data_IF_332625748803
#
_entry.id   IF_332625748803
#
_cell.length_a   1.000
_cell.length_b   1.000
_cell.length_c   1.000
_cell.angle_alpha   90.00
_cell.angle_beta   90.00
_cell.angle_gamma   90.00
#
_symmetry.space_group_name_H-M   'P 1'
#
loop_
_entity.id
_entity.type
_entity.pdbx_description
1 polymer ?
#
# COMPACT_ATOMS: atom_id res chain seq x y z
N UNK A 1 9.66 -11.86 22.12
CA UNK A 1 9.12 -11.26 21.01
C UNK A 1 9.00 -12.34 20.42
N UNK A 2 8.41 -12.46 18.93
CA UNK A 2 8.65 -12.98 18.25
C UNK A 2 9.30 -12.27 16.78
N UNK A 3 10.74 -13.44 16.62
CA UNK A 3 11.94 -12.49 15.88
C UNK A 3 11.50 -13.06 14.66
N UNK A 4 10.48 -14.00 14.10
CA UNK A 4 10.52 -15.00 12.93
C UNK A 4 9.76 -13.69 11.72
N UNK A 5 8.92 -12.56 12.48
CA UNK A 5 8.20 -11.36 11.58
C UNK A 5 8.67 -10.13 12.14
N UNK A 6 8.88 -9.18 11.42
CA UNK A 6 9.18 -7.76 11.03
C UNK A 6 7.75 -7.39 10.53
N UNK A 7 7.00 -6.16 11.49
CA UNK A 7 5.71 -5.44 11.16
C UNK A 7 6.27 -4.31 10.43
N UNK A 8 6.26 -3.82 9.04
CA UNK A 8 6.79 -2.52 8.81
C UNK A 8 5.21 -1.67 8.60
N UNK A 9 5.38 -0.11 8.62
CA UNK A 9 4.17 0.77 8.25
C UNK A 9 5.11 1.45 7.78
N UNK A 10 4.37 2.42 6.47
CA UNK A 10 4.82 3.53 5.99
C UNK A 10 3.50 4.12 6.58
N UNK A 11 3.85 5.74 6.86
CA UNK A 11 3.32 6.17 7.52
C UNK A 11 3.12 8.06 6.78
N UNK A 12 2.41 8.71 7.37
CA UNK A 12 2.35 10.36 7.22
C UNK A 12 1.22 10.86 8.02
N UNK A 13 1.91 11.58 8.86
CA UNK A 13 1.17 12.03 10.03
C UNK A 13 -0.12 11.33 10.92
N UNK A 14 0.41 10.22 10.80
CA UNK A 14 -0.80 8.57 11.23
C UNK A 14 -0.70 8.45 12.97
N UNK A 15 -0.46 9.39 13.49
CA UNK A 15 0.14 9.00 14.90
C UNK A 15 -1.11 8.36 15.43
N UNK A 16 -2.39 8.28 16.07
CA UNK A 16 -3.53 8.18 15.97
C UNK A 16 -3.66 6.78 15.89
N UNK A 17 -3.40 5.96 14.97
CA UNK A 17 -3.50 4.79 14.66
C UNK A 17 -2.03 4.16 14.70
N UNK A 18 -0.68 4.57 14.64
CA UNK A 18 0.12 4.09 15.22
C UNK A 18 0.26 3.86 16.14
N UNK A 19 -0.18 4.74 17.22
CA UNK A 19 -0.41 4.35 18.59
C UNK A 19 -1.63 3.13 18.98
N UNK A 20 -2.63 2.70 18.26
CA UNK A 20 -3.43 1.85 18.33
C UNK A 20 -2.63 0.32 18.05
N UNK A 21 -1.57 0.38 16.90
CA UNK A 21 -0.73 -0.55 16.43
C UNK A 21 -0.14 -0.82 17.36
N UNK A 22 1.03 -0.13 18.03
CA UNK A 22 1.79 -0.25 18.68
C UNK A 22 1.31 -0.70 20.09
N UNK A 23 0.63 -0.30 20.68
CA UNK A 23 -0.46 -0.40 22.16
C UNK A 23 -0.55 -2.16 21.48
N UNK A 24 -0.86 -2.65 20.49
CA UNK A 24 -1.29 -4.44 20.35
C UNK A 24 -0.04 -4.81 20.33
N UNK A 25 1.04 -4.59 19.35
CA UNK A 25 2.45 -5.28 19.29
C UNK A 25 3.45 -4.80 19.81
N UNK A 26 3.73 -3.65 19.86
CA UNK A 26 5.55 -3.41 20.37
C UNK A 26 5.94 -4.32 21.40
N UNK A 27 5.41 -5.04 22.00
CA UNK A 27 5.85 -6.44 23.17
C UNK A 27 5.87 -7.58 22.10
N UNK A 28 4.87 -7.96 21.21
CA UNK A 28 5.14 -8.85 20.23
C UNK A 28 6.25 -9.66 19.03
N UNK A 29 5.96 -8.59 18.45
CA UNK A 29 7.05 -8.34 17.24
C UNK A 29 8.04 -7.05 17.54
N UNK A 30 9.05 -7.35 16.46
CA UNK A 30 9.59 -5.98 15.93
C UNK A 30 8.93 -5.50 15.01
N UNK A 31 9.17 -3.91 15.25
CA UNK A 31 8.43 -3.15 14.08
C UNK A 31 9.27 -2.17 13.66
N UNK A 32 9.16 -1.70 12.42
CA UNK A 32 10.03 -0.40 11.46
C UNK A 32 8.53 0.53 11.21
N UNK A 33 9.12 1.82 11.61
CA UNK A 33 8.36 2.99 10.92
C UNK A 33 8.49 3.45 10.19
N UNK A 34 8.23 3.61 9.03
CA UNK A 34 8.68 5.09 8.11
C UNK A 34 7.86 6.15 8.13
N UNK A 35 8.13 7.33 8.52
CA UNK A 35 7.24 8.73 9.07
C UNK A 35 7.72 9.83 8.04
N UNK A 36 7.11 9.39 6.64
CA UNK A 36 7.19 10.58 5.92
C UNK A 36 6.81 12.18 6.06
N UNK A 37 6.39 12.34 7.10
CA UNK A 37 5.78 13.35 7.43
C UNK A 37 7.40 14.47 7.68
N UNK A 38 8.38 13.79 7.67
CA UNK A 38 9.71 14.35 8.54
C UNK A 38 9.67 15.02 9.57
N UNK A 39 8.14 14.81 10.92
CA UNK A 39 8.04 15.07 11.99
C UNK A 39 8.83 14.48 12.84
N UNK A 40 9.82 15.00 13.31
CA UNK A 40 10.86 14.28 14.63
C UNK A 40 9.49 14.10 15.97
N UNK A 41 8.57 14.97 16.20
CA UNK A 41 8.01 15.02 17.34
C UNK A 41 6.90 13.86 17.49
N UNK A 42 6.13 13.17 16.32
CA UNK A 42 5.48 12.09 16.47
C UNK A 42 6.57 11.06 16.93
N UNK A 43 7.82 11.21 16.18
CA UNK A 43 8.43 9.93 16.75
C UNK A 43 9.10 10.17 18.07
N UNK A 44 9.83 11.42 18.31
CA UNK A 44 9.69 11.21 20.39
C UNK A 44 8.47 11.18 21.14
N UNK A 45 7.50 11.32 20.64
CA UNK A 45 6.18 11.26 21.20
C UNK A 45 5.88 9.85 21.80
N UNK A 46 5.87 9.33 20.25
CA UNK A 46 5.44 7.60 20.27
C UNK A 46 6.52 6.77 21.00
N UNK A 47 7.79 7.16 20.94
CA UNK A 47 9.28 6.19 21.72
C UNK A 47 9.11 7.14 23.15
N UNK A 48 8.15 7.68 23.42
CA UNK A 48 8.62 7.95 25.16
C UNK A 48 7.43 6.98 25.76
N UNK A 49 6.09 6.82 24.68
CA UNK A 49 5.72 5.60 24.76
C UNK A 49 5.72 4.14 25.00
N UNK A 50 6.53 3.94 23.84
CA UNK A 50 6.62 2.43 23.50
C UNK A 50 8.59 2.50 23.09
N UNK A 51 8.69 1.97 23.82
CA UNK A 51 10.42 1.06 23.90
C UNK A 51 10.85 0.29 22.62
N UNK A 52 11.89 -0.07 21.82
CA UNK A 52 12.34 -0.82 21.11
C UNK A 52 11.35 -0.97 20.19
N UNK A 53 11.02 0.14 19.29
CA UNK A 53 10.52 0.59 18.07
C UNK A 53 11.67 1.46 17.21
N UNK A 54 11.61 0.87 15.81
CA UNK A 54 12.69 0.99 14.72
C UNK A 54 11.68 2.56 14.31
N UNK A 55 12.49 3.07 14.13
CA UNK A 55 11.39 4.69 13.58
C UNK A 55 12.40 5.29 12.84
N UNK A 56 12.47 5.40 11.43
CA UNK A 56 13.09 5.94 10.26
C UNK A 56 12.55 7.27 9.86
N UNK A 57 12.98 8.26 10.28
CA UNK A 57 12.49 9.57 9.72
C UNK A 57 13.19 10.46 8.32
N UNK A 58 13.02 10.13 7.28
CA UNK A 58 13.34 10.70 6.05
C UNK A 58 13.67 11.81 5.91
N UNK A 59 14.50 12.61 5.24
CA UNK A 59 15.28 13.62 4.95
C UNK A 59 14.00 14.63 4.27
N UNK A 60 13.58 13.80 3.63
CA UNK A 60 12.28 14.22 2.85
C UNK A 60 10.78 13.27 2.58
N UNK A 61 9.83 13.38 2.64
CA UNK A 61 8.60 12.01 2.03
C UNK A 61 9.19 11.65 0.98
N UNK A 62 9.59 10.11 1.00
CA UNK A 62 10.17 9.21 0.22
C UNK A 62 8.91 8.62 -0.68
N UNK A 63 7.44 8.46 0.01
CA UNK A 63 6.55 8.04 -0.83
C UNK A 63 6.37 6.53 -0.40
N UNK A 64 5.38 5.58 -0.84
CA UNK A 64 5.42 4.37 -0.38
C UNK A 64 5.90 3.51 -0.50
N UNK A 65 6.57 3.20 -2.06
CA UNK A 65 7.58 2.73 -2.46
C UNK A 65 8.60 2.20 -1.86
N UNK A 66 9.51 3.56 -1.94
CA UNK A 66 11.16 4.47 -1.34
C UNK A 66 10.62 3.36 0.17
N UNK A 67 9.72 4.20 1.13
CA UNK A 67 9.81 3.65 2.36
C UNK A 67 10.09 2.33 2.91
N UNK A 68 8.46 1.68 1.88
CA UNK A 68 8.95 0.14 2.23
C UNK A 68 10.65 -0.59 1.92
N UNK A 69 11.00 -0.23 1.04
CA UNK A 69 12.11 -0.66 0.35
C UNK A 69 13.33 -0.61 1.53
N UNK A 70 13.20 0.98 2.18
CA UNK A 70 13.98 1.53 3.11
C UNK A 70 13.53 0.74 4.19
N UNK A 71 12.57 -0.26 4.74
CA UNK A 71 12.67 -0.66 5.95
C UNK A 71 12.54 -2.00 5.43
N UNK A 72 12.31 -3.05 4.77
CA UNK A 72 12.39 -4.37 4.50
C UNK A 72 14.20 -4.11 4.33
N UNK A 73 15.06 -3.25 3.64
CA UNK A 73 16.46 -3.33 4.11
C UNK A 73 17.00 -3.41 5.36
N UNK A 74 16.09 -2.55 6.41
CA UNK A 74 16.72 -2.74 7.78
C UNK A 74 16.06 -4.00 8.60
N UNK A 75 15.00 -4.32 8.15
CA UNK A 75 14.33 -5.78 8.83
C UNK A 75 15.09 -7.25 8.86
N UNK A 76 15.38 -7.62 9.99
CA UNK A 76 15.74 -8.52 10.31
C UNK A 76 15.46 -10.18 10.25
N UNK A 77 14.17 -10.35 10.29
CA UNK A 77 13.30 -11.44 10.73
C UNK A 77 12.95 -11.82 9.29
N UNK A 78 12.84 -13.47 9.25
CA UNK A 78 12.38 -14.18 8.05
C UNK A 78 11.41 -13.76 6.96
N UNK A 79 10.07 -13.25 7.69
CA UNK A 79 9.26 -12.48 7.02
C UNK A 79 9.14 -11.16 7.43
N UNK A 80 8.43 -10.42 6.89
CA UNK A 80 7.85 -9.02 6.96
C UNK A 80 6.32 -9.46 6.52
N UNK A 81 5.77 -8.37 7.20
CA UNK A 81 4.49 -7.97 7.11
C UNK A 81 4.20 -6.39 7.01
N UNK A 82 3.98 -6.04 5.84
CA UNK A 82 3.60 -4.93 5.34
C UNK A 82 2.24 -4.33 5.45
N UNK A 83 2.35 -3.30 6.39
CA UNK A 83 0.63 -2.62 6.59
C UNK A 83 0.44 -1.20 6.92
N UNK A 84 -0.24 -1.00 6.24
CA UNK A 84 -1.21 0.63 6.92
C UNK A 84 -1.21 0.90 7.92
N UNK A 85 -1.06 2.04 8.64
CA UNK A 85 -1.13 2.20 9.59
C UNK A 85 -2.77 2.39 10.09
N UNK A 86 -3.45 2.75 9.59
CA UNK A 86 -5.43 2.63 9.62
C UNK A 86 -5.68 1.13 8.90
N UNK A 87 -5.16 0.39 9.29
CA UNK A 87 -5.51 -1.09 8.91
C UNK A 87 -5.35 -2.08 9.97
N UNK A 88 -6.41 -2.42 11.02
CA UNK A 88 -6.46 -3.15 12.46
C UNK A 88 -6.86 -5.09 11.60
N UNK A 89 -5.40 -5.56 12.30
CA UNK A 89 -5.39 -6.50 12.18
C UNK A 89 -5.06 -7.67 13.48
N UNK A 90 -5.73 -8.53 13.75
CA UNK A 90 -5.73 -8.92 15.34
C UNK A 90 -4.36 -10.04 14.66
N UNK A 91 -3.55 -10.19 16.29
CA UNK A 91 -2.28 -10.85 16.24
C UNK A 91 -2.89 -12.21 16.36
N UNK A 92 -3.99 -12.84 16.42
CA UNK A 92 -4.49 -14.44 16.00
C UNK A 92 -4.34 -14.31 14.60
N UNK A 93 -4.73 -13.52 13.85
CA UNK A 93 -4.41 -13.34 12.12
C UNK A 93 -3.21 -13.14 11.62
N UNK A 94 -2.30 -12.81 12.30
CA UNK A 94 -1.17 -12.45 12.15
C UNK A 94 -0.53 -13.56 12.11
N UNK A 95 -0.85 -14.38 13.17
CA UNK A 95 0.01 -15.88 13.30
C UNK A 95 -0.38 -17.11 12.39
N UNK A 96 -2.08 -17.00 12.63
CA UNK A 96 -2.46 -17.86 10.73
C UNK A 96 -1.76 -17.73 9.72
N UNK A 97 -1.64 -16.29 9.27
CA UNK A 97 -0.88 -16.11 7.97
C UNK A 97 0.85 -16.76 7.84
N UNK A 98 1.43 -16.50 9.11
CA UNK A 98 2.47 -17.15 9.54
C UNK A 98 2.60 -18.56 9.35
N UNK A 99 1.27 -19.13 9.54
CA UNK A 99 0.95 -20.93 10.09
C UNK A 99 0.74 -21.26 8.02
N UNK A 100 0.38 -20.29 7.40
CA UNK A 100 -0.08 -20.24 5.76
C UNK A 100 1.29 -20.37 5.11
N UNK A 101 2.19 -19.12 5.65
CA UNK A 101 3.60 -19.26 4.99
C UNK A 101 4.46 -19.85 4.58
N UNK A 102 4.41 -20.71 5.91
CA UNK A 102 5.20 -21.95 6.35
C UNK A 102 4.83 -23.12 5.50
N UNK A 103 3.35 -23.41 5.59
CA UNK A 103 3.20 -24.63 4.80
C UNK A 103 2.61 -24.64 3.34
N UNK A 104 2.26 -23.28 2.75
CA UNK A 104 2.25 -23.32 1.39
C UNK A 104 3.56 -23.82 0.67
N UNK A 105 3.88 -24.20 -0.22
CA UNK A 105 4.87 -24.19 -1.29
C UNK A 105 4.77 -23.55 -2.21
N UNK A 106 5.78 -22.58 -2.71
CA UNK A 106 5.85 -21.60 -3.61
C UNK A 106 4.94 -20.01 -3.11
N UNK A 107 4.28 -19.54 -2.33
CA UNK A 107 4.12 -18.61 -2.50
C UNK A 107 4.73 -17.35 -2.23
N UNK A 108 4.44 -16.61 -2.74
CA UNK A 108 4.98 -14.96 -3.13
C UNK A 108 4.52 -14.51 -1.69
N UNK A 109 3.21 -14.26 -1.91
CA UNK A 109 2.86 -13.14 -0.84
C UNK A 109 1.24 -14.03 -0.51
N UNK A 110 0.70 -13.61 0.70
CA UNK A 110 -0.30 -14.14 1.47
C UNK A 110 -1.20 -13.03 2.09
N UNK A 111 -1.89 -12.40 2.00
CA UNK A 111 -2.86 -11.05 2.48
C UNK A 111 -3.79 -11.69 2.86
N UNK A 112 -4.55 -11.29 4.45
CA UNK A 112 -5.58 -11.63 4.88
C UNK A 112 -6.88 -10.64 4.06
N UNK A 113 -8.05 -10.63 3.85
CA UNK A 113 -9.15 -10.17 3.34
C UNK A 113 -10.22 -9.20 4.34
N UNK A 114 -10.57 -7.83 3.56
CA UNK A 114 -11.15 -7.12 4.32
C UNK A 114 -12.68 -7.55 5.09
N UNK A 115 -12.88 -7.40 6.04
CA UNK A 115 -14.35 -7.38 7.23
C UNK A 115 -15.20 -7.47 5.73
N UNK A 116 -15.40 -6.82 5.34
CA UNK A 116 -16.77 -6.22 3.89
C UNK A 116 -16.23 -6.46 2.89
N UNK A 117 -16.22 -7.67 2.33
CA UNK A 117 -15.21 -7.87 1.00
C UNK A 117 -16.28 -7.37 -0.38
N UNK A 118 -17.75 -7.26 0.10
CA UNK A 118 -18.84 -6.98 -1.03
C UNK A 118 -18.49 -5.64 -1.66
N UNK A 119 -18.13 -4.20 -0.44
CA UNK A 119 -17.96 -2.71 -0.63
C UNK A 119 -16.15 -2.88 -0.70
N UNK A 120 -15.62 -3.19 -0.10
CA UNK A 120 -13.78 -3.23 -0.82
C UNK A 120 -13.01 -4.68 -1.09
N UNK A 121 -12.27 -4.54 -1.59
CA UNK A 121 -11.33 -5.64 -1.84
C UNK A 121 -10.18 -5.56 -1.96
N UNK A 122 -8.83 -6.04 -1.63
CA UNK A 122 -7.82 -5.69 -1.91
C UNK A 122 -7.23 -6.89 -2.58
N UNK A 123 -7.50 -7.22 -3.73
CA UNK A 123 -7.07 -8.27 -4.36
C UNK A 123 -7.82 -8.15 -5.62
N UNK A 124 -7.33 -8.50 -6.82
CA UNK A 124 -7.94 -8.72 -8.06
C UNK A 124 -8.13 -10.28 -8.71
N UNK A 125 -8.84 -10.62 -9.55
CA UNK A 125 -8.45 -11.84 -10.26
C UNK A 125 -8.69 -11.55 -11.50
N UNK A 126 -8.09 -11.60 -12.69
CA UNK A 126 -7.99 -11.12 -13.98
C UNK A 126 -8.38 -12.45 -14.76
N UNK A 127 -8.09 -13.68 -14.15
CA UNK A 127 -8.01 -14.69 -15.02
C UNK A 127 -9.36 -15.45 -14.96
N UNK A 128 -10.10 -15.96 -16.09
CA UNK A 128 -11.53 -16.63 -16.05
C UNK A 128 -10.76 -18.28 -15.66
N UNK A 129 -9.69 -18.48 -15.09
CA UNK A 129 -9.07 -19.71 -15.04
C UNK A 129 -9.83 -20.21 -13.83
N UNK A 130 -10.63 -21.46 -13.47
CA UNK A 130 -11.37 -22.58 -12.27
C UNK A 130 -10.39 -22.36 -11.38
N UNK A 131 -10.50 -22.42 -9.96
CA UNK A 131 -9.56 -22.16 -9.04
C UNK A 131 -8.86 -23.33 -9.26
N UNK A 132 -7.77 -23.53 -9.46
CA UNK A 132 -6.97 -24.90 -9.14
C UNK A 132 -7.12 -25.22 -7.43
N UNK A 133 -7.90 -25.48 -6.49
CA UNK A 133 -7.89 -25.76 -5.03
C UNK A 133 -6.94 -26.74 -4.89
N UNK A 134 -5.28 -26.42 -5.00
CA UNK A 134 -5.16 -27.63 -4.10
C UNK A 134 -4.90 -28.13 -2.94
N UNK A 135 -4.93 -29.44 -2.36
CA UNK A 135 -5.43 -30.11 -0.94
C UNK A 135 -4.78 -29.13 0.16
N UNK A 136 -3.26 -28.59 -0.20
CA UNK A 136 -2.86 -27.60 1.02
C UNK A 136 -3.58 -26.14 1.01
N UNK A 137 -4.11 -25.67 0.28
CA UNK A 137 -4.30 -24.20 -0.23
C UNK A 137 -6.10 -24.47 0.47
N UNK A 138 -6.61 -25.70 0.15
CA UNK A 138 -8.35 -25.99 0.94
C UNK A 138 -8.08 -26.06 2.55
N UNK A 139 -7.16 -26.66 3.04
CA UNK A 139 -7.23 -26.64 4.36
C UNK A 139 -6.74 -25.49 5.33
N UNK A 140 -6.30 -24.44 4.65
CA UNK A 140 -5.98 -22.87 5.16
C UNK A 140 -7.20 -21.85 4.48
N UNK A 141 -8.04 -22.41 3.66
CA UNK A 141 -9.19 -21.53 3.35
C UNK A 141 -8.50 -20.14 2.34
N UNK A 142 -7.06 -20.52 1.42
CA UNK A 142 -6.48 -19.76 0.90
C UNK A 142 -6.58 -20.14 -0.32
N UNK A 143 -7.21 -18.68 -1.41
CA UNK A 143 -7.64 -18.44 -2.73
C UNK A 143 -6.14 -17.97 -3.46
N UNK A 144 -5.48 -18.28 -4.64
CA UNK A 144 -4.86 -17.76 -5.53
C UNK A 144 -5.79 -16.43 -5.95
N UNK A 145 -4.68 -15.57 -6.42
CA UNK A 145 -5.07 -14.14 -6.87
C UNK A 145 -4.27 -13.96 -7.74
N UNK A 146 -4.72 -12.77 -8.63
CA UNK A 146 -3.65 -12.07 -9.54
C UNK A 146 -3.10 -11.24 -9.16
N UNK A 147 -3.23 -10.47 -8.38
CA UNK A 147 -2.73 -9.17 -7.71
C UNK A 147 -3.69 -8.84 -6.76
N UNK A 148 -2.63 -8.14 -5.54
CA UNK A 148 -2.93 -7.77 -4.33
C UNK A 148 -2.47 -6.47 -4.01
N UNK A 149 -3.45 -5.50 -3.32
CA UNK A 149 -2.97 -4.71 -3.02
C UNK A 149 -2.76 -4.55 -0.73
N UNK A 150 -3.14 -3.49 -0.48
CA UNK A 150 -2.12 -3.62 0.95
C UNK A 150 -2.39 -4.51 2.10
N UNK A 151 -1.38 -4.52 3.36
CA UNK A 151 -1.22 -5.82 4.37
C UNK A 151 -1.00 -7.12 3.54
N UNK A 152 -0.04 -7.51 3.73
CA UNK A 152 0.39 -8.64 3.16
C UNK A 152 1.75 -9.22 3.95
N UNK A 153 1.83 -10.55 3.83
CA UNK A 153 2.67 -10.91 4.44
C UNK A 153 4.08 -11.68 3.61
N UNK A 154 4.72 -11.64 3.84
CA UNK A 154 6.07 -12.14 2.03
C UNK A 154 7.38 -12.66 3.15
N UNK A 155 7.79 -13.33 2.43
CA UNK A 155 9.70 -13.54 2.66
C UNK A 155 10.42 -12.47 2.45
N UNK A 156 11.03 -12.16 3.02
CA UNK A 156 12.19 -11.40 3.47
C UNK A 156 13.33 -11.74 2.31
N UNK A 157 13.32 -13.15 2.34
CA UNK A 157 14.62 -13.59 0.82
C UNK A 157 14.19 -13.14 -0.50
N UNK A 158 12.62 -13.33 -0.61
CA UNK A 158 11.88 -13.11 -1.66
C UNK A 158 11.68 -11.53 -2.25
N UNK A 159 11.29 -11.01 -1.34
CA UNK A 159 11.36 -9.79 -1.41
C UNK A 159 12.21 -8.58 -1.69
N UNK A 160 13.37 -8.95 -0.81
CA UNK A 160 14.77 -8.35 -1.15
C UNK A 160 15.30 -8.38 -2.66
N UNK A 161 14.57 -9.62 -3.10
CA UNK A 161 15.11 -9.97 -4.81
C UNK A 161 14.23 -8.87 -5.69
N UNK A 162 13.38 -8.54 -5.20
CA UNK A 162 12.33 -7.42 -6.32
C UNK A 162 12.26 -6.39 -6.31
N UNK A 163 12.29 -5.90 -4.99
CA UNK A 163 12.14 -4.67 -4.28
C UNK A 163 10.66 -3.94 -5.10
N UNK A 164 10.26 -2.95 -4.26
CA UNK A 164 9.08 -1.85 -5.04
C UNK A 164 10.23 -1.17 -6.47
N UNK A 165 9.16 -0.54 -6.95
CA UNK A 165 9.72 0.55 -8.29
C UNK A 165 9.14 1.20 -7.56
N UNK A 166 11.02 2.02 -7.17
CA UNK A 166 10.75 3.74 -6.62
C UNK A 166 10.11 5.03 -7.05
N UNK A 167 9.85 4.86 -8.63
CA UNK A 167 9.66 5.89 -9.16
C UNK A 167 7.74 5.76 -8.55
N UNK A 168 7.15 4.80 -8.36
CA UNK A 168 5.76 4.92 -7.56
C UNK A 168 5.99 6.16 -6.03
N UNK A 169 5.53 6.66 -6.15
CA UNK A 169 5.40 7.30 -5.28
C UNK A 169 3.97 7.29 -3.89
N UNK A 170 2.95 7.50 -4.71
CA UNK A 170 1.70 6.44 -3.95
C UNK A 170 0.94 5.72 -5.08
N UNK A 171 0.22 5.00 -4.73
CA UNK A 171 -0.46 3.80 -5.53
C UNK A 171 0.08 3.10 -6.67
N UNK A 172 -0.35 2.04 -6.76
CA UNK A 172 -0.24 1.33 -8.15
C UNK A 172 1.18 0.04 -7.37
N UNK A 173 2.42 0.90 -6.55
CA UNK A 173 2.93 0.19 -6.23
C UNK A 173 3.43 -1.39 -5.41
N UNK A 174 2.00 -1.45 -5.41
CA UNK A 174 1.96 -2.62 -4.63
C UNK A 174 1.32 -3.87 -5.79
N UNK A 175 0.69 -3.37 -6.50
CA UNK A 175 0.16 -4.15 -7.92
C UNK A 175 1.27 -4.38 -8.75
N UNK A 176 2.18 -3.06 -8.89
CA UNK A 176 3.18 -3.58 -9.69
C UNK A 176 4.43 -4.77 -9.43
N UNK A 177 4.71 -4.26 -7.74
CA UNK A 177 5.56 -5.65 -7.25
C UNK A 177 4.60 -6.96 -7.50
N UNK A 178 3.30 -7.01 -6.86
CA UNK A 178 2.49 -8.00 -6.99
C UNK A 178 2.69 -9.08 -8.50
N UNK A 179 3.15 -8.16 -9.35
CA UNK A 179 2.93 -8.57 -11.15
C UNK A 179 3.95 -8.76 -11.11
N UNK A 180 5.19 -8.08 -10.71
CA UNK A 180 6.80 -8.49 -11.17
C UNK A 180 7.19 -9.71 -10.05
N UNK A 181 6.32 -10.48 -8.95
CA UNK A 181 6.37 -11.04 -8.44
C UNK A 181 6.15 -12.55 -8.71
N UNK A 182 4.90 -12.56 -9.96
CA UNK A 182 4.17 -13.19 -10.34
C UNK A 182 5.39 -14.14 -11.53
N UNK A 183 5.81 -13.00 -12.03
CA UNK A 183 6.94 -13.12 -13.19
C UNK A 183 8.14 -14.33 -12.80
N UNK A 184 8.56 -14.23 -11.57
CA UNK A 184 8.71 -15.16 -11.06
C UNK A 184 8.48 -16.36 -10.68
N UNK A 185 7.12 -16.86 -11.33
CA UNK A 185 6.46 -18.36 -10.93
C UNK A 185 6.10 -18.66 -9.50
N UNK A 186 6.60 -17.23 -8.20
CA UNK A 186 5.47 -17.05 -7.18
C UNK A 186 3.92 -17.13 -7.44
N UNK A 187 3.01 -17.52 -6.56
CA UNK A 187 2.01 -17.21 -6.47
C UNK A 187 1.61 -16.18 -5.29
N UNK A 188 0.25 -15.51 -5.84
CA UNK A 188 -0.07 -14.39 -4.53
C UNK A 188 -1.70 -15.32 -4.05
N UNK A 189 -1.55 -15.39 -2.72
CA UNK A 189 -2.63 -15.69 -2.11
C UNK A 189 -3.37 -14.86 -1.11
N UNK A 190 -4.97 -15.02 -1.35
CA UNK A 190 -5.59 -14.29 0.01
C UNK A 190 -6.21 -15.56 0.95
N UNK A 191 -5.95 -15.00 2.13
CA UNK A 191 -6.55 -15.55 3.09
C UNK A 191 -8.05 -15.47 4.20
N UNK A 192 -9.26 -16.03 3.34
CA UNK A 192 -10.05 -15.82 3.27
C UNK A 192 -10.99 -16.04 4.62
N UNK A 193 -10.38 -16.59 5.58
CA UNK A 193 -11.35 -16.72 7.03
C UNK A 193 -10.06 -15.73 7.88
N UNK A 194 -9.51 -15.17 7.02
CA UNK A 194 -8.68 -13.87 7.98
C UNK A 194 -8.87 -13.05 7.47
N UNK A 195 -9.53 -11.86 8.33
CA UNK A 195 -10.09 -10.67 8.02
C UNK A 195 -9.52 -9.40 8.77
N UNK A 196 -9.65 -8.45 8.27
CA UNK A 196 -8.98 -6.92 8.99
C UNK A 196 -10.21 -6.08 8.95
N UNK A 197 -9.90 -5.00 9.49
CA UNK A 197 -10.71 -3.39 8.82
C UNK A 197 -10.05 -2.70 8.60
N UNK A 198 -10.21 -1.96 7.90
CA UNK A 198 -9.69 -0.46 7.36
C UNK A 198 -10.44 0.74 7.76
N UNK A 199 -9.90 2.02 8.02
CA UNK A 199 -10.76 2.79 8.55
C UNK A 199 -11.01 3.85 7.46
N UNK A 200 -9.79 3.40 6.43
CA UNK A 200 -10.20 3.91 5.34
C UNK A 200 -9.83 6.08 5.06
N UNK A 201 -9.21 6.28 4.45
CA UNK A 201 -8.63 7.99 4.23
C UNK A 201 -8.49 8.59 5.80
N UNK A 202 -8.95 8.08 7.39
CA UNK A 202 -8.80 9.15 8.04
C UNK A 202 -7.24 8.85 9.09
N UNK A 203 -6.21 8.38 8.44
CA UNK A 203 -5.12 8.12 9.20
C UNK A 203 -4.02 9.45 9.73
N UNK A 204 -4.71 10.61 8.54
CA UNK A 204 -3.84 11.93 8.56
C UNK A 204 -5.15 12.86 9.48
N UNK A 205 -4.82 13.51 10.22
CA UNK A 205 -5.72 14.87 10.88
C UNK A 205 -5.70 15.44 10.22
N UNK A 206 -7.47 16.39 10.29
CA UNK A 206 -8.44 16.88 9.10
C UNK A 206 -7.58 18.63 8.50
N UNK A 207 -6.54 19.01 9.58
CA UNK A 207 -6.04 19.82 9.08
C UNK A 207 -5.07 20.04 7.43
N UNK A 208 -4.48 18.65 7.68
CA UNK A 208 -3.68 17.91 6.26
C UNK A 208 -4.61 17.36 5.28
N UNK A 209 -6.20 17.26 5.46
CA UNK A 209 -6.89 16.75 4.42
C UNK A 209 -6.47 17.07 3.39
N UNK A 210 -7.02 18.45 2.80
CA UNK A 210 -7.05 19.38 1.81
C UNK A 210 -5.63 18.56 0.79
N UNK A 211 -4.33 18.52 1.77
CA UNK A 211 -2.75 18.30 1.41
C UNK A 211 -2.78 17.07 0.83
N UNK A 212 -3.58 16.25 1.28
CA UNK A 212 -3.52 14.48 0.95
C UNK A 212 -4.19 14.18 -0.26
N UNK A 213 -5.42 15.08 0.34
CA UNK A 213 -6.34 15.16 -1.38
C UNK A 213 -5.65 15.44 -2.22
N UNK A 214 -5.20 16.44 -2.50
CA UNK A 214 -4.50 16.81 -3.80
C UNK A 214 -3.44 16.04 -3.85
N UNK A 215 -2.42 15.71 -2.98
CA UNK A 215 -1.67 14.30 -3.41
C UNK A 215 -1.99 13.37 -4.08
N UNK A 216 -2.97 13.00 -3.50
CA UNK A 216 -3.56 11.16 -4.07
C UNK A 216 -4.33 11.88 -5.50
N UNK A 217 -4.64 12.76 -5.66
CA UNK A 217 -5.30 13.10 -7.15
C UNK A 217 -4.59 12.94 -8.15
N UNK A 218 -3.44 13.87 -7.77
CA UNK A 218 -2.17 13.73 -8.87
C UNK A 218 -1.34 12.28 -8.65
N UNK A 219 -1.35 11.91 -7.62
CA UNK A 219 -0.30 10.62 -7.75
C UNK A 219 -1.28 8.91 -8.31
N UNK A 220 -2.59 9.25 -7.57
CA UNK A 220 -3.29 7.74 -8.40
C UNK A 220 -3.30 7.76 -9.54
N UNK A 221 -3.26 9.51 -10.60
CA UNK A 221 -3.74 9.58 -11.82
C UNK A 221 -2.28 8.72 -12.40
N UNK A 222 -1.10 9.69 -12.22
CA UNK A 222 0.08 9.25 -12.56
C UNK A 222 0.61 7.99 -12.44
N UNK A 223 0.31 7.62 -11.19
CA UNK A 223 0.86 5.96 -11.27
C UNK A 223 -0.35 5.26 -11.90
N UNK A 224 -1.61 5.59 -12.06
CA UNK A 224 -2.20 4.62 -12.83
C UNK A 224 -1.87 4.44 -14.57
N UNK A 225 -1.72 5.44 -15.03
CA UNK A 225 -0.91 5.21 -16.67
C UNK A 225 0.24 4.73 -16.45
N UNK A 226 1.53 4.91 -15.44
CA UNK A 226 2.70 4.11 -15.59
C UNK A 226 2.58 2.86 -15.24
N UNK A 227 1.20 2.60 -14.35
CA UNK A 227 1.54 1.22 -14.40
C UNK A 227 1.32 0.50 -15.17
N UNK A 228 0.03 0.63 -16.19
CA UNK A 228 -0.14 -0.06 -17.16
C UNK A 228 0.68 0.27 -18.50
N UNK A 229 1.32 1.47 -18.37
CA UNK A 229 2.42 1.53 -19.97
C UNK A 229 3.70 0.35 -19.30
N UNK A 230 4.26 0.33 -18.09
CA UNK A 230 4.88 -0.34 -17.90
C UNK A 230 4.75 -1.81 -18.00
N UNK A 231 3.59 -2.42 -17.41
CA UNK A 231 3.42 -3.72 -17.60
C UNK A 231 2.57 -4.26 -18.84
N UNK A 232 2.02 -3.36 -20.05
CA UNK A 232 1.81 -3.87 -20.78
C UNK A 232 1.67 -3.13 -22.28
N UNK A 233 1.56 -1.48 -22.53
CA UNK A 233 2.04 -1.00 -23.49
C UNK A 233 1.32 0.80 -23.39
N UNK A 234 1.82 1.32 -23.77
CA UNK A 234 1.56 2.80 -23.72
C UNK A 234 -0.10 3.02 -24.50
N UNK A 235 -0.14 2.22 -25.79
CA UNK A 235 -1.65 2.33 -26.36
C UNK A 235 -3.05 2.33 -24.95
N UNK A 236 -2.44 1.17 -24.58
CA UNK A 236 -3.26 0.07 -23.36
C UNK A 236 -3.50 1.42 -22.08
N UNK A 237 -2.40 1.77 -21.90
CA UNK A 237 -2.20 2.87 -20.63
C UNK A 237 -3.61 4.13 -21.05
N UNK A 238 -3.59 4.94 -22.04
CA UNK A 238 -4.08 5.82 -22.43
C UNK A 238 -5.27 5.18 -22.48
N UNK A 239 -6.16 4.07 -23.17
CA UNK A 239 -7.14 3.55 -23.03
C UNK A 239 -7.56 3.33 -21.38
N UNK A 240 -7.34 3.20 -20.84
CA UNK A 240 -7.09 3.16 -19.41
C UNK A 240 -6.90 4.27 -18.59
N UNK A 241 -6.27 5.66 -19.12
CA UNK A 241 -6.37 6.71 -17.90
C UNK A 241 -7.66 7.66 -18.83
N UNK A 242 -8.27 7.12 -19.89
CA UNK A 242 -9.11 7.98 -20.64
C UNK A 242 -10.36 8.81 -20.36
N UNK A 243 -10.88 7.40 -19.36
CA UNK A 243 -12.19 8.18 -18.33
C UNK A 243 -11.54 8.95 -17.52
N UNK A 244 -10.50 8.76 -16.48
CA UNK A 244 -10.25 10.15 -15.76
C UNK A 244 -10.03 11.25 -16.19
N UNK A 245 -9.70 11.44 -17.45
CA UNK A 245 -9.28 13.12 -17.80
C UNK A 245 -11.14 13.63 -17.94
N UNK A 246 -12.05 12.76 -18.84
CA UNK A 246 -13.25 13.08 -18.60
C UNK A 246 -13.59 13.60 -17.38
N UNK A 247 -13.85 12.64 -16.05
CA UNK A 247 -14.17 12.69 -14.72
C UNK A 247 -13.35 13.74 -14.18
N UNK A 248 -12.09 14.04 -14.63
CA UNK A 248 -11.56 15.66 -14.13
C UNK A 248 -12.21 16.82 -14.78
N UNK A 249 -11.90 17.03 -16.20
CA UNK A 249 -12.57 17.77 -16.71
C UNK A 249 -14.41 18.21 -16.39
N UNK A 250 -15.20 16.88 -16.19
CA UNK A 250 -16.38 17.16 -15.56
C UNK A 250 -16.29 17.84 -13.93
N UNK A 251 -15.43 17.20 -13.26
CA UNK A 251 -14.98 18.37 -11.84
C UNK A 251 -14.67 19.44 -12.18
N UNK A 252 -13.71 20.14 -13.16
CA UNK A 252 -13.35 21.58 -13.53
C UNK A 252 -14.34 21.94 -13.84
N UNK A 253 -15.38 21.65 -14.56
CA UNK A 253 -16.99 22.42 -15.08
C UNK A 253 -17.60 22.50 -14.21
N UNK A 254 -18.14 21.78 -13.30
CA UNK A 254 -18.96 21.51 -12.23
C UNK A 254 -18.44 22.86 -11.14
N UNK A 255 -17.08 22.89 -11.01
CA UNK A 255 -16.60 23.43 -10.03
C UNK A 255 -16.38 24.75 -10.35
N UNK A 256 -15.77 25.14 -11.21
CA UNK A 256 -16.12 26.41 -12.15
C UNK A 256 -18.03 27.21 -12.03
N UNK A 257 -18.55 25.99 -11.97
CA UNK A 257 -20.31 26.55 -12.72
C UNK A 257 -20.85 27.01 -11.12
N UNK A 258 -20.43 26.33 -9.77
CA UNK A 258 -20.30 26.35 -8.51
C UNK A 258 -19.04 27.09 -7.15
N UNK A 259 -18.13 27.96 -8.48
CA UNK A 259 -17.70 28.59 -7.47
C UNK A 259 -16.50 27.42 -6.19
N UNK A 260 -16.68 26.72 -6.66
CA UNK A 260 -15.79 25.52 -5.86
C UNK A 260 -14.15 25.44 -6.31
N UNK A 261 -13.38 26.37 -5.91
CA UNK A 261 -12.00 26.69 -5.88
C UNK A 261 -11.60 25.54 -5.61
N UNK A 262 -11.80 24.75 -4.11
CA UNK A 262 -10.84 23.51 -3.75
C UNK A 262 -10.76 22.24 -5.08
N UNK A 263 -12.41 22.21 -5.50
CA UNK A 263 -12.48 21.56 -6.49
C UNK A 263 -12.09 21.31 -7.62
N UNK A 264 -11.98 23.15 -8.26
CA UNK A 264 -11.21 23.03 -8.91
C UNK A 264 -9.62 22.65 -8.94
N UNK A 265 -9.20 23.09 -8.02
CA UNK A 265 -7.93 22.95 -8.36
C UNK A 265 -7.33 21.34 -7.91
N UNK A 266 -7.95 20.61 -7.43
CA UNK A 266 -8.24 19.00 -7.64
C UNK A 266 -8.24 18.23 -8.97
N UNK A 267 -9.29 19.20 -9.41
CA UNK A 267 -9.48 18.75 -11.22
C UNK A 267 -8.51 19.06 -11.91
N UNK A 268 -7.48 20.78 -11.81
CA UNK A 268 -6.36 20.65 -12.62
C UNK A 268 -5.18 20.11 -11.65
N UNK A 269 -4.68 19.59 -10.57
CA UNK A 269 -4.07 18.52 -10.11
C UNK A 269 -4.24 17.16 -10.42
N UNK A 270 -5.40 16.29 -10.53
CA UNK A 270 -5.80 15.22 -11.52
C UNK A 270 -5.15 15.01 -13.03
N UNK A 271 -5.32 16.34 -14.05
CA UNK A 271 -4.81 16.55 -15.17
C UNK A 271 -3.43 16.56 -14.81
N UNK A 272 -3.12 17.46 -14.46
CA UNK A 272 -1.39 17.58 -14.34
C UNK A 272 -0.84 16.28 -14.23
N UNK A 273 -1.53 15.21 -13.07
CA UNK A 273 -0.86 13.52 -13.15
C UNK A 273 -0.67 13.21 -14.17
N UNK A 274 -1.80 13.24 -15.23
CA UNK A 274 -2.38 12.26 -16.10
C UNK A 274 -1.04 12.94 -16.93
N UNK A 275 -1.41 14.53 -17.39
CA UNK A 275 -0.25 14.85 -18.62
C UNK A 275 1.17 14.48 -18.29
N UNK A 276 1.41 14.33 -16.80
CA UNK A 276 3.10 14.50 -16.44
C UNK A 276 3.24 13.01 -17.02
N UNK A 277 1.98 12.30 -16.39
CA UNK A 277 2.62 10.53 -16.79
C UNK A 277 2.58 10.39 -18.27
N UNK A 278 1.57 10.75 -19.03
CA UNK A 278 1.87 10.46 -20.66
C UNK A 278 2.90 11.50 -20.96
N UNK A 279 3.48 12.22 -20.69
CA UNK A 279 4.87 12.55 -21.47
C UNK A 279 5.82 12.19 -20.53
N UNK A 280 5.69 11.23 -19.87
CA UNK A 280 7.04 10.20 -19.66
C UNK A 280 7.79 10.94 -18.63
N UNK A 281 7.15 12.18 -17.85
CA UNK A 281 7.72 12.93 -16.56
C UNK A 281 7.44 12.30 -15.64
N UNK A 282 8.64 12.51 -14.78
CA UNK A 282 8.92 12.30 -13.26
C UNK A 282 7.72 12.48 -12.23
N UNK A 283 7.22 11.62 -11.61
CA UNK A 283 6.47 12.06 -10.47
C UNK A 283 7.22 12.88 -9.48
N UNK A 284 6.78 14.26 -9.93
CA UNK A 284 7.26 15.29 -8.77
C UNK A 284 6.40 15.98 -8.19
N UNK A 285 4.82 16.06 -8.17
CA UNK A 285 4.25 16.47 -7.05
C UNK A 285 4.45 16.07 -5.48
N UNK A 286 5.22 16.75 -4.90
CA UNK A 286 5.38 16.93 -3.27
C UNK A 286 4.53 17.49 -2.40
N UNK A 287 3.84 16.82 -1.00
CA UNK A 287 3.45 17.78 -0.01
C UNK A 287 4.44 18.56 0.69
N UNK A 288 3.88 20.03 0.29
CA UNK A 288 4.81 20.41 1.70
C UNK A 288 4.29 20.44 2.79
N UNK A 289 5.12 20.61 3.85
CA UNK A 289 4.81 20.17 5.14
C UNK A 289 4.56 21.57 5.47
#
# INVERSE_FOLDING_TARGET
MNKNLTLIFCSYRSQYFLEKVLRRFYKKYPIIIVENSCDKNIRDELKSKFKNINFIIPKKNLGVASSYNLAIKKAKSKFVFLNNPDIEISNFAIRKLITCANKIKNFGIISPVYKNERIFRNYEILSSKKEYINKSTKKFNVREVDLIDNSFLISKRIIKKIMFDEKFFLYFEVFDFAKNLKKTGKKLYVAKNIKFNHFGSSSVPIKYSNLVEKTRAFHYNWSKFYFYKKNYNYFFALRKIYPNIFKALKKLLISLIKVDTNNCLIGLIELMGIFASVFCLKSFYRPKN
#
